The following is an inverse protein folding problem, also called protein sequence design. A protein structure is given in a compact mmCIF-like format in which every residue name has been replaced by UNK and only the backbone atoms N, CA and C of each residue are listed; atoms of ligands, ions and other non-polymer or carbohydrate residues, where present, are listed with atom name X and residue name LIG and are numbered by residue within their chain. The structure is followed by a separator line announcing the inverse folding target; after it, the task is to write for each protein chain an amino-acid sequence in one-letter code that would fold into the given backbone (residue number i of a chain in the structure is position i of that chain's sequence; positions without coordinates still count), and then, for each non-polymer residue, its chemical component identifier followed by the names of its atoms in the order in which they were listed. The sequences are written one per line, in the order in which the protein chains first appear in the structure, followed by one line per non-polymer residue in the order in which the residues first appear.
data_IF_215358446396
#
_entry.id   IF_215358446396
#
_cell.length_a   1.000
_cell.length_b   1.000
_cell.length_c   1.000
_cell.angle_alpha   90.00
_cell.angle_beta   90.00
_cell.angle_gamma   90.00
#
_symmetry.space_group_name_H-M   'P 1'
#
loop_
_entity.id
_entity.type
_entity.pdbx_description
1 polymer ?
#
# COMPACT_ATOMS: atom_id res chain seq x y z
N UNK A 1 40.28 25.12 -14.07
CA UNK A 1 39.27 24.36 -13.54
C UNK A 1 37.64 24.57 -14.32
N UNK A 2 37.54 23.88 -15.88
CA UNK A 2 36.39 24.37 -16.02
C UNK A 2 35.22 23.42 -15.22
N UNK A 3 34.52 23.90 -14.95
CA UNK A 3 33.34 23.26 -14.12
C UNK A 3 32.14 22.85 -15.37
N UNK A 4 32.42 21.32 -16.19
CA UNK A 4 31.61 20.79 -16.72
C UNK A 4 30.27 21.00 -15.97
N UNK A 5 29.20 21.49 -16.82
CA UNK A 5 28.17 21.67 -16.83
C UNK A 5 27.31 20.40 -16.60
N UNK A 6 26.57 20.06 -16.14
CA UNK A 6 25.83 18.38 -15.78
C UNK A 6 24.83 18.98 -16.99
N UNK A 7 25.04 17.59 -17.79
CA UNK A 7 24.38 17.40 -18.74
C UNK A 7 23.30 17.24 -18.33
N UNK A 8 21.78 17.83 -18.24
CA UNK A 8 20.63 17.17 -18.22
C UNK A 8 20.42 16.06 -18.17
N UNK A 9 20.44 14.67 -17.69
CA UNK A 9 19.84 13.52 -18.20
C UNK A 9 18.66 13.99 -18.94
N UNK A 10 18.00 14.02 -20.27
CA UNK A 10 17.09 14.08 -20.41
C UNK A 10 16.48 12.79 -20.64
N UNK A 11 14.99 13.10 -20.12
CA UNK A 11 14.37 11.70 -19.79
C UNK A 11 14.48 11.31 -21.49
N UNK A 12 14.42 9.83 -21.84
CA UNK A 12 14.46 9.41 -23.26
C UNK A 12 12.92 9.65 -23.69
N UNK A 13 12.30 9.45 -23.18
CA UNK A 13 10.50 9.64 -23.16
C UNK A 13 10.00 10.76 -23.66
N UNK A 14 10.81 11.78 -23.23
CA UNK A 14 10.25 12.96 -22.89
C UNK A 14 10.11 13.63 -24.25
N UNK A 15 9.55 14.11 -25.22
CA UNK A 15 8.64 14.24 -26.36
C UNK A 15 8.59 15.75 -26.68
N UNK A 16 8.13 16.94 -25.73
CA UNK A 16 8.08 17.64 -25.66
C UNK A 16 8.60 18.32 -24.58
N UNK A 17 9.52 19.41 -24.52
CA UNK A 17 10.32 20.70 -23.51
C UNK A 17 10.04 21.80 -24.15
N UNK A 18 9.06 22.88 -23.21
CA UNK A 18 8.57 24.17 -23.78
C UNK A 18 9.83 25.26 -23.02
N UNK A 19 9.70 26.57 -23.57
CA UNK A 19 10.19 27.32 -22.70
C UNK A 19 10.42 28.18 -21.57
N UNK A 20 9.51 27.36 -20.96
CA UNK A 20 9.05 27.43 -19.94
C UNK A 20 8.67 26.57 -18.68
N UNK A 21 9.55 25.66 -19.13
CA UNK A 21 9.34 24.03 -18.54
C UNK A 21 8.96 23.57 -19.02
N UNK A 22 7.67 23.39 -19.26
CA UNK A 22 6.39 23.09 -19.87
C UNK A 22 6.84 21.71 -20.08
N UNK A 23 6.49 20.47 -20.34
CA UNK A 23 6.86 19.39 -20.96
C UNK A 23 5.05 18.65 -20.88
N UNK A 24 5.90 17.40 -22.26
CA UNK A 24 5.35 16.28 -22.22
C UNK A 24 5.98 14.59 -22.78
N UNK A 25 5.91 13.87 -21.89
CA UNK A 25 6.61 12.28 -21.72
C UNK A 25 5.40 11.03 -21.75
N UNK A 26 6.30 10.05 -22.63
CA UNK A 26 5.93 9.02 -22.53
C UNK A 26 6.23 8.14 -20.88
N UNK A 27 5.42 7.09 -20.28
CA UNK A 27 5.60 5.88 -19.37
C UNK A 27 5.50 4.87 -19.65
N UNK A 28 6.65 4.11 -18.93
CA UNK A 28 6.37 2.65 -19.48
C UNK A 28 6.43 2.04 -18.14
N UNK A 29 5.73 1.25 -17.57
CA UNK A 29 6.18 0.14 -16.43
C UNK A 29 6.16 -1.06 -16.98
N UNK A 30 6.89 -1.71 -16.32
CA UNK A 30 6.80 -3.31 -16.81
C UNK A 30 7.15 -4.49 -15.55
N UNK A 31 5.66 -4.93 -14.96
CA UNK A 31 6.10 -5.80 -13.87
C UNK A 31 5.69 -7.24 -14.60
N UNK A 32 6.54 -8.21 -13.42
CA UNK A 32 6.41 -9.75 -13.55
C UNK A 32 7.07 -10.05 -12.40
N UNK A 33 5.99 -10.80 -11.66
CA UNK A 33 6.03 -11.95 -10.59
C UNK A 33 5.35 -13.35 -11.20
N UNK A 34 7.01 -14.26 -10.77
CA UNK A 34 7.06 -15.60 -10.98
C UNK A 34 6.85 -16.12 -9.44
N UNK A 35 5.66 -16.94 -8.98
CA UNK A 35 5.33 -17.63 -7.62
C UNK A 35 5.05 -19.34 -7.98
N UNK A 36 5.40 -19.87 -6.94
CA UNK A 36 6.04 -21.08 -6.20
C UNK A 36 5.63 -21.15 -4.93
N UNK A 37 4.85 -22.06 -4.57
CA UNK A 37 4.43 -22.77 -3.30
C UNK A 37 4.19 -23.74 -3.00
N UNK A 38 4.52 -23.95 -1.91
CA UNK A 38 4.42 -25.73 -1.11
C UNK A 38 3.23 -25.56 -0.06
N UNK A 39 2.08 -26.78 -0.35
CA UNK A 39 1.18 -26.90 1.32
C UNK A 39 0.36 -25.91 1.21
N UNK A 40 0.15 -25.36 0.00
CA UNK A 40 -0.65 -24.29 -0.02
C UNK A 40 -2.06 -23.96 1.42
N UNK A 41 -2.95 -23.51 1.75
CA UNK A 41 -3.96 -23.51 3.12
C UNK A 41 -3.55 -24.94 4.06
N UNK A 42 -2.41 -24.59 4.65
CA UNK A 42 -1.54 -25.49 5.20
C UNK A 42 -1.66 -27.27 4.77
N UNK A 43 -1.47 -27.28 3.28
CA UNK A 43 -2.00 -28.41 3.29
C UNK A 43 -3.35 -29.21 2.46
N UNK A 44 -4.44 -27.99 2.41
CA UNK A 44 -5.41 -28.45 2.17
C UNK A 44 -6.01 -27.30 1.22
N UNK A 45 -5.67 -26.92 0.51
CA UNK A 45 -5.69 -25.70 -0.69
C UNK A 45 -6.92 -26.87 -1.70
N UNK A 46 -7.13 -27.77 -1.55
CA UNK A 46 -8.33 -28.56 -2.38
C UNK A 46 -9.58 -28.68 -2.15
N UNK A 47 -9.87 -28.42 -0.64
CA UNK A 47 -11.08 -28.21 0.32
C UNK A 47 -11.28 -26.92 0.38
N UNK A 48 -10.49 -25.85 0.35
CA UNK A 48 -10.52 -24.76 0.61
C UNK A 48 -10.61 -24.23 -0.53
N UNK A 49 -10.13 -24.32 -1.57
CA UNK A 49 -10.01 -23.78 -2.74
C UNK A 49 -10.70 -24.31 -3.86
N UNK A 50 -11.52 -25.87 -3.51
CA UNK A 50 -11.67 -26.62 -4.71
C UNK A 50 -10.34 -27.30 -5.38
N UNK A 51 -9.71 -26.66 -5.91
CA UNK A 51 -8.26 -26.98 -6.75
C UNK A 51 -6.82 -26.92 -5.80
N UNK A 52 -5.89 -27.38 -5.99
CA UNK A 52 -4.67 -27.24 -5.65
C UNK A 52 -3.80 -25.93 -6.66
N UNK A 53 -3.13 -25.30 -5.60
CA UNK A 53 -2.79 -23.75 -5.98
C UNK A 53 -1.06 -24.37 -5.93
N UNK A 54 -0.18 -24.12 -7.15
CA UNK A 54 1.32 -24.67 -6.83
C UNK A 54 2.08 -23.18 -7.36
N UNK A 55 2.07 -23.46 -8.69
CA UNK A 55 2.57 -21.65 -9.44
C UNK A 55 2.02 -21.26 -10.51
N UNK A 56 2.31 -19.99 -10.30
CA UNK A 56 1.93 -19.58 -11.15
C UNK A 56 2.58 -17.93 -12.19
N UNK A 57 1.95 -17.00 -12.59
CA UNK A 57 2.81 -15.93 -13.22
C UNK A 57 1.74 -14.47 -13.01
N UNK A 58 2.60 -13.51 -12.38
CA UNK A 58 1.69 -12.57 -12.58
C UNK A 58 2.59 -11.24 -14.06
N UNK A 59 1.57 -10.41 -14.77
CA UNK A 59 2.28 -9.51 -15.39
C UNK A 59 1.44 -8.25 -15.51
N UNK A 60 2.02 -7.19 -15.71
CA UNK A 60 1.30 -5.94 -15.97
C UNK A 60 2.39 -5.12 -17.01
N UNK A 61 1.74 -4.17 -18.08
CA UNK A 61 2.52 -3.22 -18.90
C UNK A 61 1.31 -2.29 -18.84
N UNK A 62 2.17 -1.41 -18.11
CA UNK A 62 1.44 0.19 -18.17
C UNK A 62 1.74 1.24 -18.94
N UNK A 63 1.65 1.51 -20.16
CA UNK A 63 2.25 2.70 -21.12
C UNK A 63 1.42 3.72 -20.78
N UNK A 64 1.59 4.71 -20.63
CA UNK A 64 0.92 6.15 -20.35
C UNK A 64 1.60 7.48 -20.84
N UNK A 65 0.87 8.63 -20.36
CA UNK A 65 1.50 10.27 -20.98
C UNK A 65 1.18 10.59 -19.90
N UNK A 66 1.97 11.85 -19.23
CA UNK A 66 2.14 12.65 -18.78
C UNK A 66 2.68 14.32 -18.75
N UNK A 67 1.96 14.95 -18.57
CA UNK A 67 2.91 16.18 -18.70
C UNK A 67 2.29 17.75 -17.85
N UNK A 68 2.65 18.77 -17.97
CA UNK A 68 2.73 20.20 -16.99
C UNK A 68 2.94 21.11 -18.03
N UNK A 69 2.07 21.82 -17.61
CA UNK A 69 2.19 23.03 -18.74
C UNK A 69 2.21 24.30 -17.68
N UNK A 70 3.30 25.46 -17.63
CA UNK A 70 3.81 26.06 -16.69
C UNK A 70 2.70 27.41 -17.08
N UNK A 71 2.29 28.45 -16.20
CA UNK A 71 1.65 29.45 -16.67
C UNK A 71 2.50 30.60 -16.15
N UNK A 72 1.98 31.82 -15.87
CA UNK A 72 2.60 32.75 -15.52
C UNK A 72 2.66 32.49 -13.64
N UNK A 73 3.21 33.14 -12.90
CA UNK A 73 3.66 33.22 -11.54
C UNK A 73 3.50 31.24 -11.57
N UNK A 74 4.41 30.41 -11.65
CA UNK A 74 4.52 29.49 -11.56
C UNK A 74 3.51 28.15 -11.56
N UNK A 75 2.39 28.96 -12.09
CA UNK A 75 0.86 27.73 -11.93
C UNK A 75 1.47 26.84 -12.88
N UNK A 76 0.60 25.66 -12.24
CA UNK A 76 0.62 24.30 -13.11
C UNK A 76 -0.47 24.10 -13.69
N UNK A 77 -0.51 23.92 -14.79
CA UNK A 77 -1.94 22.78 -15.47
C UNK A 77 -0.62 21.30 -15.71
N UNK A 78 -1.41 20.11 -15.52
CA UNK A 78 -1.03 19.15 -15.32
C UNK A 78 -2.30 17.96 -15.07
N UNK A 79 -0.93 16.84 -16.08
CA UNK A 79 -2.20 15.51 -15.97
C UNK A 79 -1.66 14.68 -16.47
N UNK A 80 -2.21 12.93 -16.37
CA UNK A 80 -1.50 12.27 -16.67
C UNK A 80 -2.81 10.81 -17.02
N UNK A 81 -2.35 9.68 -17.94
CA UNK A 81 -3.29 9.42 -18.74
C UNK A 81 -2.23 8.08 -18.81
N UNK A 82 -2.74 6.71 -18.53
CA UNK A 82 -2.21 5.30 -18.18
C UNK A 82 -3.54 4.19 -18.54
N UNK A 83 -2.67 3.44 -19.09
CA UNK A 83 -3.57 1.76 -19.23
C UNK A 83 -2.82 1.14 -18.69
N UNK A 84 -3.40 -0.30 -17.77
CA UNK A 84 -2.55 -1.30 -17.51
C UNK A 84 -3.23 -2.77 -18.24
N UNK A 85 -2.19 -3.54 -18.67
CA UNK A 85 -2.58 -4.71 -19.21
C UNK A 85 -1.81 -5.26 -18.14
N UNK A 86 -3.01 -5.99 -18.05
CA UNK A 86 -3.18 -7.36 -16.57
C UNK A 86 -3.31 -8.25 -17.36
N UNK A 87 -2.05 -9.25 -16.56
CA UNK A 87 -2.04 -10.91 -16.86
C UNK A 87 -1.70 -11.92 -15.91
N UNK A 88 -2.46 -13.03 -15.66
CA UNK A 88 -2.21 -14.15 -14.71
C UNK A 88 -2.19 -15.37 -15.26
N UNK A 89 -0.99 -16.23 -15.00
CA UNK A 89 -1.51 -17.42 -15.80
C UNK A 89 -0.61 -18.81 -15.31
N UNK A 90 -0.17 -19.88 -15.91
CA UNK A 90 0.06 -20.87 -15.13
C UNK A 90 -0.69 -21.89 -14.42
N UNK A 91 -0.59 -21.68 -13.38
CA UNK A 91 -1.98 -22.17 -12.46
C UNK A 91 -3.01 -21.06 -11.64
N UNK A 92 -3.77 -22.01 -10.38
CA UNK A 92 -4.08 -20.81 -9.74
C UNK A 92 -2.79 -20.15 -9.28
N UNK A 93 -4.30 -18.78 -8.77
CA UNK A 93 -2.79 -18.29 -7.70
C UNK A 93 -3.29 -18.35 -6.25
N UNK A 94 -2.55 -18.41 -5.08
CA UNK A 94 -2.70 -18.59 -4.04
C UNK A 94 -4.36 -18.22 -3.10
N UNK A 95 -4.56 -17.05 -3.99
CA UNK A 95 -6.15 -16.62 -3.18
C UNK A 95 -6.93 -17.81 -4.31
N UNK A 96 -6.63 -18.63 -5.17
CA UNK A 96 -7.95 -18.85 -6.01
C UNK A 96 -8.64 -18.01 -7.28
N UNK A 97 -7.91 -16.39 -7.19
CA UNK A 97 -9.12 -14.95 -7.98
C UNK A 97 -9.33 -15.78 -9.23
N UNK A 98 -8.62 -16.81 -9.61
CA UNK A 98 -8.11 -17.22 -11.07
C UNK A 98 -9.32 -18.45 -11.34
N UNK A 99 -9.82 -18.86 -10.70
CA UNK A 99 -10.70 -20.09 -10.34
C UNK A 99 -11.45 -20.49 -11.79
N UNK A 100 -11.77 -21.10 -12.56
CA UNK A 100 -12.88 -21.29 -13.54
C UNK A 100 -12.31 -20.04 -14.67
N UNK A 101 -11.30 -19.24 -14.85
CA UNK A 101 -10.98 -18.50 -15.75
C UNK A 101 -9.81 -19.24 -16.80
N UNK A 102 -8.74 -19.95 -15.82
CA UNK A 102 -7.87 -20.29 -16.66
C UNK A 102 -6.80 -19.27 -16.90
N UNK A 103 -5.85 -18.84 -17.85
CA UNK A 103 -5.06 -17.69 -18.01
C UNK A 103 -5.90 -16.66 -18.25
N UNK A 104 -5.71 -15.49 -17.63
CA UNK A 104 -6.61 -14.19 -17.59
C UNK A 104 -5.90 -13.07 -18.32
N UNK A 105 -6.31 -12.12 -19.18
CA UNK A 105 -5.47 -10.73 -19.61
C UNK A 105 -6.39 -10.10 -19.71
N UNK A 106 -6.23 -8.90 -19.34
CA UNK A 106 -7.42 -7.61 -19.04
C UNK A 106 -6.60 -6.59 -19.39
N UNK A 107 -7.15 -5.64 -19.47
CA UNK A 107 -6.63 -3.72 -20.33
C UNK A 107 -7.60 -3.23 -19.97
N UNK A 108 -7.49 -2.04 -18.72
CA UNK A 108 -8.42 -0.79 -18.49
C UNK A 108 -7.39 0.38 -18.45
N UNK A 109 -7.81 1.31 -18.51
CA UNK A 109 -7.61 2.56 -18.31
C UNK A 109 -7.14 2.68 -16.54
N UNK A 110 -5.77 3.10 -16.34
CA UNK A 110 -5.72 3.12 -14.59
C UNK A 110 -5.42 4.44 -13.98
N UNK A 111 -5.07 5.36 -14.52
CA UNK A 111 -4.98 6.76 -14.13
C UNK A 111 -5.34 7.68 -15.81
N UNK A 112 -6.31 8.49 -15.48
CA UNK A 112 -6.92 9.34 -16.57
C UNK A 112 -7.37 10.65 -15.58
N UNK A 113 -6.47 11.78 -15.18
CA UNK A 113 -7.04 13.39 -14.23
C UNK A 113 -6.05 13.97 -14.85
N UNK A 114 -6.78 15.52 -14.56
CA UNK A 114 -5.93 16.91 -14.89
C UNK A 114 -6.02 17.39 -13.23
N UNK A 115 -4.96 18.28 -13.08
CA UNK A 115 -5.03 19.24 -12.16
C UNK A 115 -4.33 20.57 -12.59
N UNK A 116 -4.62 21.75 -11.19
CA UNK A 116 -4.03 22.73 -11.25
C UNK A 116 -3.61 23.10 -10.20
N UNK A 117 -2.13 23.83 -10.10
CA UNK A 117 -1.88 24.20 -8.72
C UNK A 117 -1.51 25.34 -9.06
N UNK A 118 -1.57 26.28 -7.98
CA UNK A 118 -1.50 27.62 -7.76
C UNK A 118 0.07 29.05 -7.83
N UNK A 119 1.42 27.78 -7.99
CA UNK A 119 2.32 28.17 -8.18
C UNK A 119 2.30 29.40 -6.30
N UNK A 120 2.92 30.82 -7.47
CA UNK A 120 3.05 31.63 -6.48
C UNK A 120 2.16 32.79 -6.35
N UNK A 121 0.74 32.22 -6.67
CA UNK A 121 -0.46 33.12 -6.70
C UNK A 121 -0.83 33.64 -5.22
N UNK A 122 -0.47 32.30 -4.14
CA UNK A 122 -1.14 32.62 -3.01
C UNK A 122 0.75 32.94 -2.22
N UNK A 123 1.46 34.10 -2.76
CA UNK A 123 2.87 33.91 -2.14
C UNK A 123 3.32 34.17 -0.64
N UNK A 124 1.81 34.30 0.19
CA UNK A 124 1.88 34.81 1.38
C UNK A 124 1.39 33.11 2.33
N UNK A 125 1.34 32.22 1.39
CA UNK A 125 1.02 31.05 1.88
C UNK A 125 1.89 30.15 2.06
N UNK A 126 3.19 30.70 0.98
CA UNK A 126 3.48 29.39 -0.20
C UNK A 126 3.45 28.97 -1.61
N UNK A 127 4.48 28.52 -2.34
CA UNK A 127 4.71 28.11 -3.66
C UNK A 127 3.42 26.93 -3.21
N UNK A 128 2.28 26.63 -4.36
CA UNK A 128 1.77 25.43 -4.59
C UNK A 128 0.84 25.12 -3.22
N UNK A 129 0.57 26.51 -2.58
CA UNK A 129 -0.59 26.16 -1.28
C UNK A 129 -1.72 25.68 -2.11
N UNK A 130 -2.06 25.65 -2.98
CA UNK A 130 -3.60 25.02 -3.09
C UNK A 130 -3.22 24.20 -4.92
N UNK A 131 -3.61 23.05 -4.60
CA UNK A 131 -3.71 21.78 -5.84
C UNK A 131 -4.93 21.65 -6.00
N UNK A 132 -5.47 21.52 -6.81
CA UNK A 132 -7.18 20.55 -7.51
C UNK A 132 -6.44 19.81 -8.32
N UNK A 133 -6.79 18.51 -8.19
CA UNK A 133 -7.30 17.50 -9.08
C UNK A 133 -8.37 17.08 -9.63
N UNK A 134 -8.97 16.57 -10.71
CA UNK A 134 -10.19 15.28 -10.51
C UNK A 134 -10.10 14.76 -11.86
N UNK A 135 -10.15 13.64 -11.33
CA UNK A 135 -10.42 12.01 -12.32
C UNK A 135 -10.26 10.86 -11.81
N UNK A 136 -9.76 9.96 -13.15
CA UNK A 136 -9.45 8.35 -12.02
C UNK A 136 -7.60 8.42 -11.55
N UNK A 137 -7.62 8.81 -10.28
CA UNK A 137 -5.94 8.66 -10.05
C UNK A 137 -6.23 8.41 -8.58
N UNK A 138 -4.71 7.80 -8.08
CA UNK A 138 -4.07 7.47 -6.61
C UNK A 138 -4.73 8.70 -5.29
N UNK A 139 -4.76 8.13 -4.36
CA UNK A 139 -5.25 8.88 -3.27
C UNK A 139 -4.61 7.94 -1.95
N UNK A 140 -3.19 8.35 -1.37
CA UNK A 140 -3.07 7.79 0.22
C UNK A 140 -3.03 8.34 1.02
N UNK A 141 -3.29 8.28 2.23
CA UNK A 141 -3.37 8.87 3.55
C UNK A 141 -2.00 8.24 4.63
N UNK A 142 -1.77 8.67 4.94
CA UNK A 142 -0.42 8.10 6.43
C UNK A 142 0.39 7.00 5.21
N UNK A 143 0.55 5.50 5.52
CA UNK A 143 0.99 4.88 5.32
C UNK A 143 0.16 4.04 4.50
N UNK A 144 -0.62 4.06 4.19
CA UNK A 144 -2.07 2.95 3.61
C UNK A 144 -2.78 2.38 4.42
N UNK A 145 -3.01 2.70 6.08
CA UNK A 145 -3.48 1.91 6.75
C UNK A 145 -5.13 1.66 6.61
N UNK A 146 -5.59 3.18 5.92
CA UNK A 146 -7.00 3.21 5.99
C UNK A 146 -6.93 3.02 4.37
N UNK A 147 -6.40 3.98 3.49
CA UNK A 147 -7.01 5.03 2.34
C UNK A 147 -5.53 5.15 1.78
N UNK A 148 -5.38 3.75 0.58
CA UNK A 148 -4.70 3.85 -0.55
C UNK A 148 -5.24 2.80 -1.79
N UNK A 149 -5.73 2.04 -1.24
CA UNK A 149 -6.40 1.19 -3.10
C UNK A 149 -7.76 1.30 -3.41
N UNK A 150 -8.14 1.57 -4.25
CA UNK A 150 -9.79 1.84 -4.58
C UNK A 150 -10.38 1.01 -5.74
N UNK A 151 -9.18 0.14 -5.94
CA UNK A 151 -9.50 -0.57 -7.03
C UNK A 151 -9.11 -2.07 -6.84
N UNK A 152 -9.59 -2.90 -7.01
CA UNK A 152 -9.57 -4.57 -7.39
C UNK A 152 -8.81 -4.92 -8.16
N UNK A 153 -7.67 -5.98 -8.22
CA UNK A 153 -7.00 -6.58 -9.35
C UNK A 153 -7.48 -8.04 -8.67
N UNK A 154 -6.98 -8.97 -9.72
CA UNK A 154 -7.57 -10.51 -9.59
C UNK A 154 -8.83 -10.72 -10.12
N UNK A 155 -8.87 -12.17 -10.33
CA UNK A 155 -10.51 -12.58 -10.84
C UNK A 155 -9.84 -12.48 -12.37
N UNK A 156 -11.24 -11.88 -13.05
CA UNK A 156 -11.35 -11.36 -14.31
C UNK A 156 -9.92 -10.22 -14.70
N UNK A 157 -9.60 -9.40 -14.14
CA UNK A 157 -8.96 -8.47 -14.10
C UNK A 157 -7.24 -9.07 -14.08
N UNK A 158 -7.29 -10.21 -13.65
CA UNK A 158 -5.89 -10.71 -13.19
C UNK A 158 -4.67 -9.82 -11.97
N UNK A 159 -3.45 -10.45 -12.11
CA UNK A 159 -2.12 -10.07 -11.45
C UNK A 159 -2.64 -9.65 -10.24
N UNK A 160 -3.41 -10.71 -9.59
CA UNK A 160 -3.66 -10.48 -7.81
C UNK A 160 -3.09 -9.94 -6.99
N UNK A 161 -1.07 -10.39 -7.00
CA UNK A 161 -0.57 -10.22 -6.14
C UNK A 161 0.41 -8.29 -6.52
N UNK A 162 0.51 -8.46 -7.90
CA UNK A 162 0.92 -7.11 -8.38
C UNK A 162 0.09 -6.06 -7.94
N UNK A 163 -1.32 -6.38 -7.77
CA UNK A 163 -2.20 -4.91 -7.87
C UNK A 163 -1.93 -3.93 -8.63
N UNK A 164 -2.38 -4.19 -10.19
CA UNK A 164 -1.55 -3.58 -10.87
C UNK A 164 -2.99 -2.34 -11.21
N UNK A 165 -3.80 -1.90 -10.51
CA UNK A 165 -5.08 -1.06 -10.14
C UNK A 165 -5.07 -0.97 -8.81
N UNK A 166 -5.18 0.11 -9.09
CA UNK A 166 -5.25 0.72 -7.09
C UNK A 166 -5.86 2.79 -7.04
N UNK A 167 -6.65 3.25 -8.48
CA UNK A 167 -6.62 4.06 -8.68
C UNK A 167 -8.42 4.32 -8.30
N UNK A 168 -8.72 5.30 -7.80
CA UNK A 168 -10.12 5.45 -7.45
C UNK A 168 -10.70 5.68 -9.10
N UNK A 169 -11.96 5.72 -9.17
CA UNK A 169 -12.57 5.49 -10.70
C UNK A 169 -13.19 7.28 -10.75
N UNK A 170 -13.94 7.84 -9.59
CA UNK A 170 -13.86 9.07 -9.46
C UNK A 170 -13.26 9.69 -8.72
N UNK A 171 -12.07 10.89 -8.23
CA UNK A 171 -11.47 11.07 -7.44
C UNK A 171 -11.55 12.77 -8.01
N UNK A 172 -12.21 13.68 -6.59
CA UNK A 172 -12.03 14.91 -6.55
C UNK A 172 -10.87 15.35 -5.18
N UNK A 173 -9.67 15.91 -5.45
CA UNK A 173 -9.11 16.51 -4.65
C UNK A 173 -8.83 17.89 -3.97
N UNK A 174 -8.81 18.41 -2.99
CA UNK A 174 -8.16 19.76 -2.86
C UNK A 174 -7.19 19.62 -2.13
N UNK A 175 -5.79 19.92 -2.29
CA UNK A 175 -5.09 20.13 -1.45
C UNK A 175 -4.74 21.40 -0.82
N UNK A 176 -4.52 21.95 0.02
CA UNK A 176 -4.06 23.41 0.73
C UNK A 176 -2.80 22.81 1.95
N UNK A 177 -1.51 23.27 1.16
CA UNK A 177 0.06 23.22 2.24
C UNK A 177 0.46 24.75 2.66
N UNK A 178 0.49 25.11 3.60
CA UNK A 178 1.28 26.21 4.31
C UNK A 178 1.92 25.91 4.98
N UNK A 179 3.42 26.18 5.39
CA UNK A 179 4.02 25.72 6.47
C UNK A 179 4.08 24.38 6.34
N UNK A 180 4.20 23.53 7.63
CA UNK A 180 3.85 22.07 8.28
C UNK A 180 2.95 21.78 8.26
N UNK A 181 1.61 22.97 7.51
CA UNK A 181 0.21 22.31 7.77
C UNK A 181 -0.36 21.70 6.45
N UNK A 182 -0.77 20.75 6.33
CA UNK A 182 -1.40 20.32 4.83
C UNK A 182 -2.93 20.03 5.40
N UNK A 183 -3.94 20.38 4.16
CA UNK A 183 -5.28 20.11 4.12
C UNK A 183 -5.79 19.23 3.43
N UNK A 184 -6.37 18.09 2.83
CA UNK A 184 -7.05 17.48 2.08
C UNK A 184 -8.59 17.47 2.47
N UNK A 185 -9.28 18.15 0.82
CA UNK A 185 -10.45 17.64 0.80
C UNK A 185 -10.63 16.84 -0.37
N UNK A 186 -11.45 15.49 -0.04
CA UNK A 186 -10.89 14.58 -0.65
C UNK A 186 -13.00 13.64 -1.19
N UNK A 187 -12.76 13.62 -2.57
CA UNK A 187 -14.09 12.98 -2.89
C UNK A 187 -13.58 12.08 -3.88
N UNK A 188 -14.17 10.39 -3.85
CA UNK A 188 -13.41 9.16 -4.28
C UNK A 188 -15.07 8.45 -4.18
N UNK A 189 -14.96 7.54 -5.45
CA UNK A 189 -15.68 6.42 -5.68
C UNK A 189 -14.07 5.55 -6.08
N UNK A 190 -14.86 4.18 -5.59
CA UNK A 190 -13.91 2.93 -6.16
C UNK A 190 -14.47 1.98 -7.33
N UNK A 191 -13.27 1.32 -7.67
CA UNK A 191 -13.48 0.57 -8.65
C UNK A 191 -13.20 -1.10 -8.52
N UNK A 192 -14.35 -1.67 -7.91
CA UNK A 192 -14.49 -2.85 -6.87
C UNK A 192 -14.67 -3.80 -8.29
N UNK A 193 -14.54 -5.15 -8.13
CA UNK A 193 -14.61 -5.84 -9.31
C UNK A 193 -15.81 -6.60 -8.92
N UNK A 194 -16.37 -6.58 -8.13
CA UNK A 194 -18.05 -6.63 -7.87
C UNK A 194 -18.55 -5.21 -8.24
N UNK A 195 -19.76 -5.47 -8.58
CA UNK A 195 -20.38 -4.35 -8.49
C UNK A 195 -21.09 -3.50 -7.46
N UNK A 196 -20.39 -3.91 -6.87
CA UNK A 196 -20.72 -3.00 -5.31
C UNK A 196 -19.97 -1.66 -5.17
N UNK A 197 -20.55 -0.66 -5.20
CA UNK A 197 -19.35 0.71 -5.29
C UNK A 197 -19.49 1.03 -4.09
N UNK A 198 -18.34 1.83 -3.45
CA UNK A 198 -18.48 2.74 -2.34
C UNK A 198 -18.15 4.21 -2.84
N UNK A 199 -18.63 4.81 -2.50
CA UNK A 199 -18.27 6.59 -2.39
C UNK A 199 -17.52 7.25 -1.11
N UNK A 200 -16.63 7.81 -1.51
CA UNK A 200 -16.32 8.51 -0.05
C UNK A 200 -16.25 9.69 -0.20
N UNK A 201 -16.48 10.57 1.09
CA UNK A 201 -16.61 12.06 1.09
C UNK A 201 -16.01 12.60 2.13
N UNK A 202 -14.94 13.09 2.32
CA UNK A 202 -14.19 13.25 3.28
C UNK A 202 -12.68 14.67 3.52
N UNK A 203 -12.29 14.83 4.62
CA UNK A 203 -11.07 15.72 4.77
C UNK A 203 -9.90 15.16 5.83
N UNK A 204 -8.66 15.32 5.61
CA UNK A 204 -7.88 15.23 6.45
C UNK A 204 -6.59 16.51 6.65
N UNK A 205 -6.64 16.61 7.80
CA UNK A 205 -5.70 17.16 7.96
C UNK A 205 -3.92 16.81 8.70
N UNK A 206 -2.84 17.11 8.55
CA UNK A 206 -1.64 16.92 8.99
C UNK A 206 -0.86 17.76 8.90
N UNK A 207 0.04 17.55 9.98
CA UNK A 207 0.83 18.86 10.91
C UNK A 207 1.98 18.18 11.26
N UNK A 208 2.94 18.74 10.52
CA UNK A 208 4.62 18.72 10.56
C UNK A 208 5.22 19.59 11.28
N UNK A 209 5.17 19.42 12.71
CA UNK A 209 6.05 20.16 13.72
C UNK A 209 7.60 20.55 12.89
N UNK A 210 8.26 19.33 12.47
CA UNK A 210 9.44 19.43 12.19
C UNK A 210 9.76 17.66 11.74
N UNK A 211 10.99 17.26 11.56
CA UNK A 211 11.49 16.08 11.13
C UNK A 211 11.26 14.94 11.94
N UNK A 212 11.24 15.21 13.23
CA UNK A 212 10.76 14.97 14.61
C UNK A 212 9.65 14.36 15.15
N UNK A 213 8.58 15.39 14.54
CA UNK A 213 7.25 14.98 15.21
C UNK A 213 6.20 15.38 14.26
N UNK A 214 5.18 14.11 14.08
CA UNK A 214 4.08 15.01 13.17
C UNK A 214 2.77 14.32 13.93
N UNK A 215 1.52 14.99 13.40
CA UNK A 215 0.34 14.83 13.63
C UNK A 215 -0.69 14.84 12.83
N UNK A 216 -1.73 14.01 12.61
CA UNK A 216 -2.86 14.13 11.52
C UNK A 216 -3.86 13.31 12.10
N UNK A 217 -4.83 13.55 11.36
CA UNK A 217 -6.06 12.81 11.19
C UNK A 217 -7.34 13.29 10.31
N UNK A 218 -8.33 12.38 9.87
CA UNK A 218 -9.47 12.22 8.72
C UNK A 218 -10.70 12.22 10.04
N UNK A 219 -11.55 12.90 8.79
CA UNK A 219 -12.78 12.26 9.40
C UNK A 219 -13.70 12.00 7.68
N UNK A 220 -14.41 11.14 7.40
CA UNK A 220 -14.60 10.67 6.47
C UNK A 220 -16.28 10.31 6.29
N UNK A 221 -17.24 10.23 5.29
CA UNK A 221 -18.60 9.78 5.03
C UNK A 221 -18.92 8.31 4.01
N UNK A 222 -19.27 7.23 4.25
CA UNK A 222 -19.53 6.29 2.90
C UNK A 222 -20.64 6.42 2.68
N UNK A 223 -21.01 6.52 1.73
CA UNK A 223 -22.26 5.93 0.60
C UNK A 223 -21.58 4.80 -0.08
N UNK A 224 -22.64 3.71 0.05
CA UNK A 224 -22.59 2.39 -0.48
C UNK A 224 -23.34 1.06 -0.93
N UNK A 225 -23.15 0.58 -2.04
CA UNK A 225 -24.23 -0.35 -2.31
C UNK A 225 -23.84 -1.81 -0.93
N UNK A 226 -23.01 -1.56 -0.27
CA UNK A 226 -22.84 -2.66 0.78
C UNK A 226 -23.48 -1.84 1.98
N UNK A 227 -24.51 -2.71 2.24
CA UNK A 227 -25.34 -2.47 3.61
C UNK A 227 -24.33 -2.35 4.87
N UNK A 228 -23.06 -2.92 5.02
CA UNK A 228 -22.54 -2.39 6.09
C UNK A 228 -21.76 -1.46 6.22
N UNK A 229 -21.12 -0.63 4.87
CA UNK A 229 -20.86 0.33 4.69
C UNK A 229 -21.65 1.78 4.60
N UNK A 230 -22.91 1.78 3.54
CA UNK A 230 -23.32 2.50 3.61
C UNK A 230 -23.97 3.32 5.44
N UNK A 231 -23.88 4.78 5.01
CA UNK A 231 -23.98 5.75 6.00
C UNK A 231 -22.70 5.47 6.90
N UNK A 232 -21.89 4.87 6.95
CA UNK A 232 -20.29 4.84 7.68
C UNK A 232 -19.95 5.87 8.11
N UNK A 233 -19.81 6.53 8.95
CA UNK A 233 -18.70 7.44 9.37
C UNK A 233 -17.47 6.90 9.73
N UNK A 234 -16.24 7.44 9.63
CA UNK A 234 -15.08 6.98 9.94
C UNK A 234 -13.83 8.26 10.21
N UNK A 235 -13.49 7.91 11.63
CA UNK A 235 -12.83 9.17 12.17
C UNK A 235 -11.22 8.31 12.57
N UNK A 236 -10.40 9.17 11.90
CA UNK A 236 -8.74 8.30 12.00
C UNK A 236 -8.00 9.09 12.59
N UNK A 237 -6.70 9.10 13.31
CA UNK A 237 -6.36 9.74 13.64
C UNK A 237 -4.67 9.47 14.08
N UNK A 238 -3.77 10.26 13.84
CA UNK A 238 -2.16 9.41 13.46
C UNK A 238 -1.18 9.99 14.12
N UNK A 239 0.28 9.44 14.28
CA UNK A 239 1.23 10.09 14.47
C UNK A 239 2.22 9.36 14.60
N UNK A 240 3.45 10.27 14.39
CA UNK A 240 4.93 10.11 14.88
C UNK A 240 5.82 10.97 14.70
N UNK A 241 6.52 10.07 16.19
CA UNK A 241 7.61 11.02 16.87
C UNK A 241 8.76 10.33 17.30
N UNK A 242 10.10 10.84 17.07
CA UNK A 242 11.52 10.81 17.44
C UNK A 242 11.70 11.83 19.15
N UNK A 243 11.28 11.02 20.14
CA UNK A 243 10.67 11.63 21.41
C UNK A 243 12.30 11.70 21.97
N UNK A 244 13.60 10.81 21.86
CA UNK A 244 14.99 11.33 22.55
C UNK A 244 15.43 12.70 21.18
N UNK A 245 15.18 12.54 20.28
CA UNK A 245 15.72 13.64 19.18
C UNK A 245 15.01 15.11 19.27
N UNK A 246 13.43 15.26 19.63
CA UNK A 246 12.94 16.18 20.27
C UNK A 246 13.28 16.96 21.56
N UNK A 247 13.21 15.71 22.56
CA UNK A 247 13.64 16.37 23.81
C UNK A 247 15.22 16.51 24.56
N UNK A 248 16.10 16.29 22.98
CA UNK A 248 17.56 16.22 23.17
C UNK A 248 18.16 15.16 24.04
N UNK A 249 17.65 14.68 24.07
CA UNK A 249 18.08 13.13 24.85
C UNK A 249 19.38 12.46 24.19
N UNK A 250 19.57 11.78 24.86
CA UNK A 250 21.10 10.90 24.63
C UNK A 250 21.00 10.34 23.45
N UNK A 251 22.09 11.18 22.71
CA UNK A 251 22.25 10.96 20.84
C UNK A 251 21.68 9.26 20.76
N UNK A 252 22.60 8.45 21.30
CA UNK A 252 22.30 6.95 20.95
C UNK A 252 20.74 6.49 20.56
N UNK A 253 20.13 7.68 21.53
CA UNK A 253 18.46 7.16 21.61
C UNK A 253 17.53 8.11 20.43
N UNK A 254 18.47 8.99 20.19
CA UNK A 254 17.44 9.56 18.72
C UNK A 254 16.98 9.16 17.58
N UNK A 255 17.65 8.24 17.17
CA UNK A 255 17.01 7.18 16.29
C UNK A 255 15.73 6.74 16.41
N UNK A 256 15.48 6.22 17.86
CA UNK A 256 13.95 5.69 18.36
C UNK A 256 13.22 6.63 17.65
N UNK A 257 12.12 6.10 17.07
CA UNK A 257 10.94 6.21 16.29
C UNK A 257 9.81 5.59 17.12
N UNK A 258 8.38 6.21 17.09
CA UNK A 258 7.14 5.58 17.66
C UNK A 258 6.27 6.29 16.32
N UNK A 259 5.39 5.23 15.75
CA UNK A 259 4.08 6.06 15.34
C UNK A 259 3.18 5.06 15.58
N UNK A 260 1.68 5.58 14.99
CA UNK A 260 0.31 4.95 15.91
C UNK A 260 -0.55 5.60 15.04
N UNK A 261 -1.34 4.90 14.94
CA UNK A 261 -2.55 5.39 14.13
C UNK A 261 -3.65 4.45 15.00
N UNK A 262 -5.20 5.30 15.40
CA UNK A 262 -6.13 4.38 15.44
C UNK A 262 -7.71 4.91 14.54
N UNK A 263 -8.36 4.09 13.65
CA UNK A 263 -9.69 4.41 13.10
C UNK A 263 -10.59 3.65 14.05
N UNK A 264 -11.76 4.59 13.95
CA UNK A 264 -13.10 4.04 14.57
C UNK A 264 -14.38 4.25 13.68
N UNK A 265 -14.67 3.69 13.36
CA UNK A 265 -15.96 3.00 12.35
C UNK A 265 -17.40 3.18 13.10
N UNK A 266 -17.64 4.27 12.66
CA UNK A 266 -19.49 4.41 12.61
C UNK A 266 -20.68 3.99 12.35
N UNK A 267 -21.22 3.39 12.29
CA UNK A 267 -22.37 2.52 11.25
C UNK A 267 -23.61 2.64 11.69
N UNK A 268 -24.74 3.21 10.87
CA UNK A 268 -26.36 2.79 11.29
C UNK A 268 -26.82 1.50 10.89
N UNK A 269 -28.00 1.56 10.83
CA UNK A 269 -29.42 0.42 10.72
C UNK A 269 -28.84 -0.65 11.71
N UNK A 270 -27.99 -0.84 13.09
CA UNK A 270 -28.02 -2.18 13.41
C UNK A 270 -26.48 -2.61 13.31
N UNK A 271 -25.34 -2.29 12.75
CA UNK A 271 -24.24 -2.53 12.34
C UNK A 271 -23.30 -2.52 14.13
N UNK A 272 -22.37 -3.03 14.20
CA UNK A 272 -21.81 -2.75 15.98
C UNK A 272 -20.25 -1.61 15.24
N UNK A 273 -20.13 -1.03 15.82
CA UNK A 273 -18.37 0.07 15.50
C UNK A 273 -17.60 -0.99 15.44
N UNK A 274 -16.73 -0.45 14.37
CA UNK A 274 -15.19 -1.18 14.10
C UNK A 274 -13.82 -0.47 14.64
N UNK A 275 -13.18 -0.93 15.06
CA UNK A 275 -11.89 -0.13 15.36
C UNK A 275 -10.06 -1.41 15.13
N UNK A 276 -9.83 0.17 14.40
CA UNK A 276 -8.14 -0.43 13.96
C UNK A 276 -7.40 0.16 14.52
N UNK A 277 -6.35 -0.11 14.98
CA UNK A 277 -5.49 0.52 15.41
C UNK A 277 -4.29 -0.25 15.31
N UNK A 278 -2.58 0.73 15.33
CA UNK A 278 -1.41 -0.14 15.67
C UNK A 278 -0.40 1.03 16.44
N UNK A 279 0.75 0.22 16.87
CA UNK A 279 1.81 0.92 17.30
C UNK A 279 2.81 0.13 16.41
N UNK A 280 3.92 1.55 15.94
CA UNK A 280 5.43 1.11 15.57
C UNK A 280 6.44 1.77 16.32
N UNK A 281 7.21 0.90 16.64
CA UNK A 281 8.79 1.36 17.25
C UNK A 281 9.73 1.04 16.19
N UNK A 282 10.75 1.74 15.48
CA UNK A 282 11.96 1.29 14.88
C UNK A 282 13.35 2.42 15.41
N UNK A 283 14.31 1.30 15.27
CA UNK A 283 15.39 2.09 15.58
C UNK A 283 16.17 1.48 14.45
N UNK A 284 17.64 2.36 14.21
CA UNK A 284 18.14 2.45 13.14
C UNK A 284 19.44 2.65 14.00
N UNK A 285 20.63 1.72 13.61
CA UNK A 285 21.83 1.62 13.82
C UNK A 285 22.51 2.24 13.38
N UNK A 286 22.59 3.22 13.23
CA UNK A 286 23.29 4.50 12.12
C UNK A 286 25.01 3.52 12.34
N UNK A 287 25.21 4.01 13.03
CA UNK A 287 27.02 3.67 13.25
C UNK A 287 27.46 1.97 13.24
N UNK A 288 26.28 1.43 13.24
CA UNK A 288 26.88 -0.21 12.83
C UNK A 288 27.03 -0.49 11.21
N UNK A 289 28.08 -1.45 11.08
CA UNK A 289 27.74 -1.86 9.54
C UNK A 289 26.54 -2.64 8.69
N UNK A 290 26.13 -2.19 7.37
CA UNK A 290 24.76 -1.98 7.43
C UNK A 290 23.99 -1.44 7.81
N UNK A 291 23.88 -0.68 8.72
CA UNK A 291 22.96 0.38 9.13
C UNK A 291 21.59 -0.48 9.79
N UNK A 292 21.91 -1.10 10.55
CA UNK A 292 20.43 -2.21 10.61
C UNK A 292 19.13 -1.52 11.47
N UNK A 293 18.39 -1.58 10.75
CA UNK A 293 16.69 -0.82 11.36
C UNK A 293 15.74 -2.16 12.21
N UNK A 294 16.28 -1.98 13.27
CA UNK A 294 15.09 -2.94 13.99
C UNK A 294 13.66 -2.22 13.99
N UNK A 295 12.82 -3.14 13.55
CA UNK A 295 10.92 -2.68 13.69
C UNK A 295 10.34 -3.32 14.54
N UNK A 296 9.86 -2.96 15.67
CA UNK A 296 8.27 -3.93 16.57
C UNK A 296 7.10 -3.18 15.55
N UNK A 297 5.79 -3.90 15.05
CA UNK A 297 4.65 -3.48 15.14
C UNK A 297 3.54 -4.23 16.15
N UNK A 298 2.99 -3.65 16.95
CA UNK A 298 1.67 -4.40 17.59
C UNK A 298 0.38 -3.59 16.40
N UNK A 299 -0.45 -4.33 15.78
CA UNK A 299 -1.64 -3.97 15.57
C UNK A 299 -3.00 -4.61 15.92
N UNK A 300 -3.99 -4.55 15.78
CA UNK A 300 -5.22 -5.33 16.40
C UNK A 300 -6.48 -4.74 15.62
N UNK A 301 -7.55 -5.21 15.03
CA UNK A 301 -8.47 -4.94 14.38
C UNK A 301 -9.48 -6.12 15.30
N UNK A 302 -10.55 -5.32 15.64
CA UNK A 302 -11.62 -5.73 16.01
C UNK A 302 -12.81 -6.78 15.14
N UNK A 303 -13.60 -7.58 15.57
CA UNK A 303 -14.43 -8.00 14.80
C UNK A 303 -15.04 -7.51 13.40
N UNK A 304 -15.76 -5.93 13.79
CA UNK A 304 -16.48 -5.61 13.04
C UNK A 304 -15.62 -4.58 12.11
N UNK A 305 -14.30 -4.34 12.23
CA UNK A 305 -13.39 -3.42 11.80
C UNK A 305 -13.36 -3.66 10.10
N UNK A 306 -14.18 -2.45 9.28
CA UNK A 306 -13.51 -3.00 7.88
C UNK A 306 -12.32 -2.21 7.34
N UNK A 307 -12.03 -2.94 6.59
CA UNK A 307 -10.46 -2.80 6.42
C UNK A 307 -10.38 -1.51 5.18
N UNK A 308 -11.38 -1.15 4.64
CA UNK A 308 -11.54 -0.50 3.52
C UNK A 308 -10.54 -0.81 2.15
N UNK A 309 -10.09 0.84 2.36
CA UNK A 309 -8.90 0.68 0.98
C UNK A 309 -7.62 0.64 1.60
N UNK A 310 -7.22 -0.22 2.14
CA UNK A 310 -5.69 -0.06 2.81
C UNK A 310 -4.73 -0.38 1.46
N UNK A 311 -3.31 -0.33 2.00
CA UNK A 311 -2.61 -1.05 0.70
C UNK A 311 -1.21 -1.22 0.85
N UNK A 312 -0.59 -1.66 0.25
CA UNK A 312 0.91 -2.33 0.38
C UNK A 312 1.58 -0.48 -0.19
N UNK A 313 2.10 -0.47 1.43
CA UNK A 313 2.98 0.81 0.48
C UNK A 313 4.29 0.66 1.09
N UNK A 314 4.83 -0.30 1.57
CA UNK A 314 6.17 -0.88 1.61
C UNK A 314 6.24 -2.47 2.61
N UNK A 315 7.07 -3.37 2.33
CA UNK A 315 7.34 -4.27 2.89
C UNK A 315 6.83 -4.84 4.03
N UNK A 316 6.13 -5.62 4.51
CA UNK A 316 5.09 -5.61 5.84
C UNK A 316 4.50 -4.57 5.99
N UNK A 317 4.20 -3.51 5.19
CA UNK A 317 3.00 -2.50 5.86
C UNK A 317 1.69 -3.33 5.57
N UNK A 318 0.51 -3.35 4.92
CA UNK A 318 -0.95 -3.70 5.47
C UNK A 318 -1.52 -4.83 5.05
N UNK A 319 -0.57 -5.53 4.12
CA UNK A 319 -0.63 -6.86 3.73
C UNK A 319 0.72 -7.51 4.75
N UNK A 320 0.21 -7.93 5.98
CA UNK A 320 0.75 -8.37 7.30
C UNK A 320 1.01 -9.74 6.88
N UNK A 321 2.25 -10.36 6.01
CA UNK A 321 2.77 -11.37 5.85
C UNK A 321 2.64 -11.14 4.21
N UNK A 322 3.45 -12.52 3.91
CA UNK A 322 3.42 -12.71 2.25
C UNK A 322 2.48 -13.84 2.02
N UNK A 323 2.00 -15.03 3.07
CA UNK A 323 1.30 -15.81 3.21
C UNK A 323 -0.11 -15.05 3.78
N UNK A 324 0.10 -15.12 5.22
CA UNK A 324 -1.44 -15.38 6.02
C UNK A 324 -1.92 -13.42 5.70
N UNK A 325 -1.45 -12.33 5.75
CA UNK A 325 -2.25 -10.92 5.32
C UNK A 325 -2.63 -11.09 3.99
N UNK A 326 -1.51 -11.98 3.04
CA UNK A 326 -1.99 -11.73 1.64
C UNK A 326 -3.00 -12.37 1.24
N UNK A 327 -3.22 -13.89 1.47
CA UNK A 327 -4.26 -15.04 0.62
C UNK A 327 -4.83 -15.14 1.90
N UNK A 328 -5.10 -15.09 3.23
CA UNK A 328 -6.04 -15.87 4.11
C UNK A 328 -6.50 -14.82 5.17
N UNK A 329 -5.61 -14.06 5.67
CA UNK A 329 -6.48 -13.14 6.74
C UNK A 329 -6.37 -11.47 6.45
N UNK A 330 -7.84 -10.96 6.38
CA UNK A 330 -7.57 -9.58 6.20
C UNK A 330 -7.24 -8.37 7.23
N UNK A 331 -6.88 -7.31 7.45
CA UNK A 331 -7.39 -6.29 8.15
C UNK A 331 -8.16 -6.74 8.82
N UNK A 332 -8.92 -7.19 9.57
CA UNK A 332 -10.27 -7.50 10.23
C UNK A 332 -10.31 -8.85 11.07
N UNK A 333 -10.93 -8.72 12.69
CA UNK A 333 -10.86 -9.55 13.15
C UNK A 333 -9.61 -10.63 13.51
N UNK A 334 -8.48 -9.29 13.67
CA UNK A 334 -7.01 -9.49 14.00
C UNK A 334 -6.17 -9.02 15.04
N UNK A 335 -5.31 -9.34 15.78
CA UNK A 335 -4.15 -9.09 16.26
C UNK A 335 -3.12 -9.52 16.11
N UNK A 336 -2.04 -8.61 15.64
CA UNK A 336 -0.73 -8.90 14.69
C UNK A 336 0.36 -8.44 15.42
N UNK A 337 1.52 -9.19 16.05
CA UNK A 337 2.58 -8.99 16.10
C UNK A 337 3.76 -8.76 14.96
N UNK A 338 4.64 -7.88 14.86
CA UNK A 338 5.63 -7.85 13.98
C UNK A 338 7.28 -7.41 14.14
N UNK A 339 7.95 -8.42 14.11
CA UNK A 339 9.24 -8.38 14.04
C UNK A 339 9.87 -7.60 12.80
N UNK A 340 10.46 -6.83 12.68
CA UNK A 340 11.41 -6.94 11.11
C UNK A 340 12.80 -5.72 11.65
N UNK A 341 13.60 -6.98 10.86
CA UNK A 341 15.23 -6.61 10.45
C UNK A 341 15.32 -6.34 9.15
N UNK A 342 16.12 -5.11 9.10
CA UNK A 342 16.28 -4.68 7.93
C UNK A 342 17.57 -4.20 7.64
N UNK A 343 18.57 -4.45 6.82
CA UNK A 343 19.81 -4.36 6.77
C UNK A 343 20.21 -3.77 5.54
N UNK A 344 21.65 -3.32 5.14
CA UNK A 344 21.46 -2.79 3.76
C UNK A 344 23.14 -3.16 3.26
N UNK A 345 23.50 -4.45 3.13
CA UNK A 345 24.92 -4.58 2.90
C UNK A 345 25.16 -4.00 1.78
N UNK A 346 25.23 -3.63 0.56
CA UNK A 346 25.63 -2.49 -0.30
C UNK A 346 24.57 -2.00 -0.36
N UNK A 347 24.72 -0.66 -1.49
CA UNK A 347 23.76 0.57 -1.35
C UNK A 347 22.90 -0.06 -2.69
N UNK A 348 23.29 -1.02 -3.44
CA UNK A 348 21.67 -1.11 -4.22
C UNK A 348 21.30 -2.13 -3.57
N UNK A 349 21.35 -2.97 -2.77
CA UNK A 349 20.94 -4.01 -1.74
C UNK A 349 20.27 -4.38 -0.69
N UNK A 350 19.26 -4.24 -0.21
CA UNK A 350 18.15 -4.38 0.89
C UNK A 350 17.93 -5.96 1.25
N UNK A 351 18.20 -6.51 2.65
CA UNK A 351 17.67 -7.65 3.28
C UNK A 351 16.66 -7.14 4.16
N UNK A 352 15.62 -7.77 4.24
CA UNK A 352 14.36 -7.77 5.52
C UNK A 352 14.19 -9.13 6.07
N UNK A 353 14.43 -9.38 7.09
CA UNK A 353 13.43 -10.24 7.79
C UNK A 353 12.65 -9.99 8.60
N UNK A 354 11.74 -10.50 8.85
CA UNK A 354 10.39 -10.14 9.30
C UNK A 354 9.84 -11.70 9.82
N UNK A 355 8.95 -11.47 11.14
CA UNK A 355 8.21 -12.78 12.03
C UNK A 355 7.40 -11.99 12.34
N UNK A 356 6.03 -12.61 12.18
CA UNK A 356 4.45 -12.21 12.49
C UNK A 356 4.33 -13.40 13.33
N UNK A 357 3.41 -12.84 14.48
CA UNK A 357 2.79 -13.98 15.35
C UNK A 357 1.21 -13.55 14.75
N UNK A 358 -0.01 -14.17 14.32
CA UNK A 358 -0.98 -13.75 14.31
C UNK A 358 -2.43 -14.18 15.29
N UNK A 359 -3.17 -13.85 16.02
CA UNK A 359 -4.02 -14.26 16.53
C UNK A 359 -5.25 -13.69 16.25
N UNK A 360 -6.33 -14.41 16.17
CA UNK A 360 -7.90 -14.00 15.86
C UNK A 360 -8.12 -13.23 17.24
N UNK A 361 -9.06 -12.08 16.91
CA UNK A 361 -9.51 -10.91 18.29
C UNK A 361 -10.28 -11.36 18.62
N UNK A 362 -11.11 -12.12 17.98
CA UNK A 362 -12.62 -12.85 18.30
C UNK A 362 -13.15 -14.23 17.47
N UNK A 363 -12.50 -15.55 18.54
CA UNK A 363 -12.31 -16.40 17.91
C UNK A 363 -13.58 -17.52 17.64
N UNK A 364 -14.37 -16.47 17.94
CA UNK A 364 -15.93 -17.26 18.35
C UNK A 364 -16.92 -16.39 17.26
N UNK A 365 -16.57 -15.21 16.85
CA UNK A 365 -17.48 -14.69 15.71
C UNK A 365 -16.43 -15.29 14.00
N UNK A 366 -15.25 -15.77 14.55
CA UNK A 366 -14.67 -16.14 13.35
C UNK A 366 -14.92 -17.19 12.90
N UNK A 367 -15.38 -18.34 14.14
CA UNK A 367 -15.58 -19.15 13.93
C UNK A 367 -15.09 -20.50 14.20
N UNK A 368 -13.73 -20.13 14.84
CA UNK A 368 -13.02 -21.18 15.26
C UNK A 368 -13.01 -21.12 17.43
N UNK A 369 -12.43 -22.22 17.46
CA UNK A 369 -12.48 -22.34 19.13
C UNK A 369 -10.96 -21.59 19.41
N UNK A 370 -9.55 -21.70 19.09
CA UNK A 370 -8.82 -21.59 19.41
C UNK A 370 -8.75 -19.96 19.13
N UNK A 371 -7.95 -19.13 19.30
CA UNK A 371 -7.01 -17.63 19.03
C UNK A 371 -6.26 -17.67 18.33
N UNK A 372 -5.41 -18.62 18.58
CA UNK A 372 -3.88 -18.75 17.95
C UNK A 372 -4.09 -19.30 16.92
N UNK A 373 -3.33 -17.91 15.68
CA UNK A 373 -3.92 -18.57 14.03
C UNK A 373 -2.76 -19.21 13.40
N UNK A 374 -1.01 -18.37 13.29
CA UNK A 374 -0.62 -18.78 13.11
C UNK A 374 1.20 -17.75 13.22
N UNK A 375 2.28 -18.41 13.01
CA UNK A 375 3.38 -17.44 12.93
C UNK A 375 3.96 -17.68 11.23
N UNK A 376 4.06 -16.65 10.95
CA UNK A 376 4.89 -16.35 9.67
C UNK A 376 6.12 -15.56 9.46
N UNK A 377 7.58 -16.21 8.80
CA UNK A 377 8.86 -15.74 8.65
C UNK A 377 8.86 -15.44 7.13
N UNK A 378 9.40 -14.21 6.92
CA UNK A 378 9.37 -13.58 5.56
C UNK A 378 10.92 -13.59 5.25
N UNK A 379 11.56 -13.58 4.53
CA UNK A 379 13.08 -12.86 3.70
C UNK A 379 12.36 -12.28 2.64
N UNK A 380 13.03 -10.85 2.41
CA UNK A 380 13.17 -10.22 1.18
C UNK A 380 14.16 -9.43 0.67
N UNK A 381 14.75 -9.83 0.05
CA UNK A 381 16.16 -9.17 -1.01
C UNK A 381 15.37 -8.86 -2.19
N UNK A 382 15.44 -7.15 -2.11
CA UNK A 382 15.46 -6.05 -2.86
C UNK A 382 16.74 -5.78 -3.87
N UNK A 383 17.05 -5.69 -4.70
CA UNK A 383 17.87 -5.27 -5.86
C UNK A 383 17.61 -3.70 -6.79
N UNK A 384 17.93 -2.94 -6.52
CA UNK A 384 17.90 -2.22 -7.46
C UNK A 384 19.23 -1.96 -8.40
N UNK A 385 19.10 -2.64 -10.05
CA UNK A 385 20.46 -2.78 -10.45
C UNK A 385 20.44 -1.63 -11.25
N UNK A 386 19.94 -1.04 -11.31
CA UNK A 386 19.89 0.72 -12.03
C UNK A 386 18.76 1.40 -11.89
N UNK A 387 18.63 2.35 -12.59
CA UNK A 387 17.89 4.09 -12.09
C UNK A 387 16.38 3.08 -12.28
N UNK A 388 16.43 2.07 -13.56
CA UNK A 388 15.14 1.46 -14.32
C UNK A 388 14.49 0.30 -13.85
N UNK A 389 15.49 -0.25 -13.06
CA UNK A 389 14.76 -1.93 -13.08
C UNK A 389 15.43 -1.94 -11.20
N UNK A 390 14.69 -3.01 -10.87
CA UNK A 390 14.68 -3.74 -9.61
C UNK A 390 14.35 -4.91 -9.46
N UNK A 391 14.80 -6.18 -9.10
CA UNK A 391 14.48 -6.95 -8.58
C UNK A 391 14.01 -7.20 -6.55
N UNK A 392 12.94 -8.15 -7.09
CA UNK A 392 13.15 -8.44 -5.48
C UNK A 392 13.06 -10.26 -5.49
N UNK A 393 13.44 -10.96 -4.83
CA UNK A 393 13.10 -12.37 -4.22
C UNK A 393 12.45 -12.58 -2.70
N UNK A 394 11.73 -13.09 -2.80
CA UNK A 394 11.13 -13.23 -1.12
C UNK A 394 10.69 -14.63 -1.08
N UNK A 395 10.88 -15.55 -0.19
CA UNK A 395 10.70 -16.45 0.41
C UNK A 395 10.19 -16.61 1.91
N UNK A 396 8.95 -17.15 2.11
CA UNK A 396 8.24 -16.81 3.31
C UNK A 396 7.68 -18.63 4.09
N UNK A 397 7.15 -18.55 5.17
CA UNK A 397 6.83 -20.11 5.58
C UNK A 397 5.72 -19.68 6.83
N UNK A 398 4.87 -20.12 6.83
CA UNK A 398 3.41 -19.79 7.93
C UNK A 398 3.59 -20.77 8.30
N UNK A 399 3.47 -21.24 9.72
CA UNK A 399 3.68 -22.65 10.30
C UNK A 399 1.73 -22.58 10.90
N UNK A 400 1.11 -23.37 11.07
CA UNK A 400 -0.64 -22.92 11.60
C UNK A 400 -0.36 -23.22 13.23
N UNK A 401 -0.89 -22.64 13.60
CA UNK A 401 -1.23 -22.83 15.24
C UNK A 401 -2.52 -23.69 15.19
N UNK A 402 -3.25 -23.69 16.03
CA UNK A 402 -4.69 -24.82 16.43
C UNK A 402 -6.06 -23.80 15.90
N UNK A 403 -6.43 -22.51 15.74
CA UNK A 403 -6.68 -21.57 15.20
C UNK A 403 -6.92 -22.05 13.56
N UNK A 404 -6.00 -22.00 12.77
CA UNK A 404 -5.46 -22.15 11.41
C UNK A 404 -6.09 -23.50 10.99
N UNK A 405 -5.68 -24.41 11.55
CA UNK A 405 -5.90 -26.42 11.73
C UNK A 405 -7.37 -26.43 11.65
N UNK A 406 -8.55 -25.11 12.49
CA UNK A 406 -9.82 -25.57 12.46
C UNK A 406 -10.21 -24.96 11.53
N UNK A 407 -9.95 -23.56 11.13
CA UNK A 407 -10.44 -22.90 10.21
C UNK A 407 -9.94 -23.47 8.49
N UNK A 408 -9.25 -24.29 8.24
CA UNK A 408 -8.78 -24.64 6.91
C UNK A 408 -8.52 -26.19 6.51
N UNK A 409 -8.58 -26.32 7.72
CA UNK A 409 -8.51 -28.73 8.05
C UNK A 409 -7.11 -28.75 7.77
N UNK A 410 -6.09 -27.83 7.30
CA UNK A 410 -4.55 -28.52 7.24
C UNK A 410 -3.83 -27.64 8.19
N UNK A 411 -2.28 -28.69 8.41
CA UNK A 411 -1.81 -28.66 9.70
C UNK A 411 -0.49 -28.46 9.21
N UNK A 412 -0.25 -28.86 7.61
CA UNK A 412 1.21 -28.56 7.19
C UNK A 412 2.08 -27.14 7.11
N UNK A 413 3.07 -26.94 7.08
CA UNK A 413 3.58 -25.88 7.31
C UNK A 413 3.57 -25.45 5.71
N UNK A 414 3.03 -24.23 5.55
CA UNK A 414 2.57 -23.47 3.98
C UNK A 414 4.10 -23.02 3.02
N UNK A 415 5.23 -22.86 2.61
CA UNK A 415 5.98 -22.28 1.90
C UNK A 415 5.98 -21.50 0.83
N UNK A 416 6.38 -20.54 0.38
CA UNK A 416 5.94 -19.70 -0.55
C UNK A 416 7.57 -19.06 -1.37
N UNK A 417 7.70 -19.30 -2.42
CA UNK A 417 8.72 -18.37 -3.07
C UNK A 417 8.12 -17.62 -4.26
N UNK A 418 8.90 -15.91 -4.32
CA UNK A 418 8.45 -15.41 -5.14
C UNK A 418 9.71 -14.70 -5.65
N UNK A 419 10.06 -14.58 -7.26
CA UNK A 419 10.39 -13.58 -8.38
C UNK A 419 10.24 -12.42 -8.32
N UNK A 420 10.32 -11.69 -8.25
CA UNK A 420 9.54 -9.88 -8.48
C UNK A 420 10.53 -9.09 -9.29
N UNK A 421 10.18 -8.37 -10.77
CA UNK A 421 10.74 -8.09 -11.24
C UNK A 421 10.07 -6.10 -11.57
N UNK A 422 10.28 -5.32 -12.13
CA UNK A 422 10.21 -4.34 -12.19
C UNK A 422 10.63 -2.98 -12.95
N UNK A 423 10.77 -2.82 -14.25
CA UNK A 423 11.15 -1.41 -14.74
C UNK A 423 9.93 -0.65 -15.58
N UNK A 424 10.60 0.33 -15.24
CA UNK A 424 10.27 1.86 -14.81
C UNK A 424 11.11 2.84 -16.12
N UNK A 425 10.41 3.90 -16.81
CA UNK A 425 10.95 4.53 -17.63
C UNK A 425 10.02 6.20 -17.56
#
# INVERSE_FOLDING_TARGET
TVHAADAEQTNPLQFYTGSNNSFAKATLQVEVGLFDQGNSWFGNAREALGEDSDSWWESIIRPGLEGSYFLPNTQEIYGQVDAVQANTGGGLDAAASNADLGDVSDLRIENAYAGWRSGNLFSSLGENFLDISFGRQQYKVGDGFLLYSYAGSGGDRGAYWIGGRRAAEYAGIVRMKTGGLNVDLVYLENDPISNDSTELGGATVNYTFNDNASIGGGLYTLDSDIDSRDGMNVFDIRGGVKPFALANGPEALRPLRIDAEYVHEDRDDGFDAGNGWHITTSYQFEQVAWQPTLTYRYASFDENYDTLFYGFADWGSWYQGEIIGEYVLGNSNLDSHMVKLKVQPFEPVAVSLFYYNFTIHDAGDFGVKDDAYADELDLVIDWSVNDHLSLSLVGALAMPDDGATEHTGGDDDWSYVMLYGSIKF
#
